data_IF_366831624007
#
_entry.id   IF_366831624007
#
_cell.length_a   1.000
_cell.length_b   1.000
_cell.length_c   1.000
_cell.angle_alpha   90.00
_cell.angle_beta   90.00
_cell.angle_gamma   90.00
#
_symmetry.space_group_name_H-M   'P 1'
#
loop_
_entity.id
_entity.type
_entity.pdbx_description
1 polymer ?
#
# COMPACT_ATOMS: atom_id res chain seq x y z
N UNK A 1 0.12 -1.14 -22.70
CA UNK A 1 -0.77 0.02 -22.47
C UNK A 1 -0.29 0.49 -21.01
N UNK A 2 -0.11 1.48 -20.24
CA UNK A 2 0.05 2.03 -18.49
C UNK A 2 -0.85 3.17 -18.86
N UNK A 3 -1.88 2.85 -17.59
CA UNK A 3 -3.20 4.01 -17.46
C UNK A 3 -2.37 4.94 -16.51
N UNK A 4 -1.73 4.78 -15.78
CA UNK A 4 -0.47 5.87 -15.36
C UNK A 4 1.05 5.10 -15.45
N UNK A 5 1.74 6.02 -16.22
CA UNK A 5 3.13 5.92 -16.61
C UNK A 5 3.97 6.82 -15.23
N UNK A 6 4.38 5.72 -14.73
CA UNK A 6 5.65 7.11 -13.48
C UNK A 6 6.35 7.61 -14.18
N UNK A 7 6.57 7.73 -15.35
CA UNK A 7 7.58 8.76 -16.05
C UNK A 7 7.03 10.26 -16.21
N UNK A 8 5.80 10.01 -16.59
CA UNK A 8 4.79 11.17 -16.23
C UNK A 8 4.69 12.10 -14.77
N UNK A 9 4.68 10.85 -13.87
CA UNK A 9 4.68 11.65 -12.83
C UNK A 9 5.28 12.25 -12.07
N UNK A 10 6.08 13.56 -12.56
CA UNK A 10 6.99 14.28 -11.89
C UNK A 10 6.88 15.27 -10.70
N UNK A 11 7.94 15.37 -9.39
CA UNK A 11 7.72 16.58 -8.50
C UNK A 11 6.24 17.68 -9.06
N UNK A 12 6.52 18.40 -9.93
CA UNK A 12 5.18 19.28 -10.41
C UNK A 12 3.92 18.86 -10.30
N UNK A 13 3.96 17.84 -11.19
CA UNK A 13 2.48 16.83 -11.30
C UNK A 13 1.81 16.36 -10.42
N UNK A 14 3.00 15.93 -9.47
CA UNK A 14 2.25 15.23 -8.49
C UNK A 14 1.43 15.91 -7.21
N UNK A 15 2.08 17.37 -7.17
CA UNK A 15 1.18 18.42 -6.10
C UNK A 15 0.36 19.11 -7.02
N UNK A 16 0.16 18.57 -7.88
CA UNK A 16 -1.10 19.54 -8.87
C UNK A 16 -2.25 19.07 -8.15
N UNK A 17 -3.11 19.80 -7.88
CA UNK A 17 -4.97 19.64 -7.08
C UNK A 17 -5.36 18.96 -8.60
N UNK A 18 -6.47 17.86 -7.87
CA UNK A 18 -6.88 17.38 -9.25
C UNK A 18 -8.32 18.08 -9.60
N UNK A 19 -9.00 19.43 -8.59
CA UNK A 19 -9.70 20.63 -8.98
C UNK A 19 -9.09 21.39 -10.54
N UNK A 20 -7.81 21.43 -10.33
CA UNK A 20 -6.86 22.48 -11.60
C UNK A 20 -6.84 22.00 -12.94
N UNK A 21 -6.85 20.54 -12.47
CA UNK A 21 -7.25 19.36 -13.69
C UNK A 21 -8.44 19.18 -14.22
N UNK A 22 -9.41 20.15 -13.89
CA UNK A 22 -10.79 20.33 -13.99
C UNK A 22 -11.59 19.59 -13.62
N UNK A 23 -11.28 18.71 -12.25
CA UNK A 23 -11.90 17.06 -12.30
C UNK A 23 -12.78 18.17 -10.23
N UNK A 24 -13.41 18.70 -10.52
CA UNK A 24 -14.64 19.47 -9.37
C UNK A 24 -15.59 18.52 -8.55
N UNK A 25 -16.25 17.63 -9.88
CA UNK A 25 -17.31 17.18 -9.04
C UNK A 25 -16.62 14.93 -9.17
N UNK A 26 -15.83 14.97 -8.37
CA UNK A 26 -15.39 13.29 -8.37
C UNK A 26 -16.41 12.56 -8.00
N UNK A 27 -17.21 12.83 -7.09
CA UNK A 27 -18.19 11.96 -6.94
C UNK A 27 -19.45 11.60 -7.38
N UNK A 28 -19.23 12.20 -9.04
CA UNK A 28 -20.08 11.79 -9.88
C UNK A 28 -19.10 10.45 -10.99
N UNK A 29 -17.90 10.03 -11.04
CA UNK A 29 -17.23 9.85 -11.06
C UNK A 29 -16.80 8.28 -11.13
N UNK A 30 -16.68 7.23 -12.09
CA UNK A 30 -15.96 5.78 -11.90
C UNK A 30 -14.45 6.43 -11.10
N UNK A 31 -13.86 5.22 -10.46
CA UNK A 31 -12.55 5.42 -10.05
C UNK A 31 -11.32 5.63 -11.06
N UNK A 32 -12.10 4.67 -12.37
CA UNK A 32 -11.02 4.91 -13.54
C UNK A 32 -11.14 5.59 -14.55
N UNK A 33 -12.44 6.27 -14.56
CA UNK A 33 -12.44 7.90 -15.36
C UNK A 33 -11.77 9.11 -14.51
N UNK A 34 -11.28 9.12 -13.40
CA UNK A 34 -10.54 9.75 -12.02
C UNK A 34 -9.13 9.43 -12.83
N UNK A 35 -8.67 8.11 -12.90
CA UNK A 35 -7.54 8.32 -13.37
C UNK A 35 -7.04 8.37 -14.82
N UNK A 36 -8.20 8.09 -15.59
CA UNK A 36 -8.13 8.63 -17.14
C UNK A 36 -7.97 9.80 -16.79
N UNK A 37 -8.65 10.85 -16.34
CA UNK A 37 -8.43 12.06 -16.28
C UNK A 37 -7.16 12.89 -15.95
N UNK A 38 -6.01 11.70 -15.62
CA UNK A 38 -4.69 12.54 -14.74
C UNK A 38 -4.36 12.90 -15.93
N UNK A 39 -4.27 12.00 -17.28
CA UNK A 39 -3.51 12.07 -18.59
C UNK A 39 -2.20 11.76 -18.40
N UNK A 40 -1.64 10.93 -17.30
CA UNK A 40 -0.98 10.04 -17.30
C UNK A 40 -0.30 8.62 -18.17
N UNK A 41 -1.87 7.93 -19.20
CA UNK A 41 -1.23 7.40 -20.06
C UNK A 41 -0.05 6.83 -21.23
N UNK A 42 0.08 6.26 -21.17
CA UNK A 42 1.25 5.66 -22.26
C UNK A 42 1.27 4.24 -22.91
N UNK A 43 1.95 4.07 -24.05
CA UNK A 43 1.41 3.40 -24.97
C UNK A 43 3.05 2.30 -24.35
N UNK A 44 3.58 2.24 -23.36
CA UNK A 44 4.55 1.99 -22.78
C UNK A 44 4.33 0.21 -22.00
N UNK A 45 5.47 -0.42 -22.20
CA UNK A 45 5.30 -1.83 -21.70
C UNK A 45 5.32 -1.81 -20.42
N UNK A 46 4.99 -3.17 -19.94
CA UNK A 46 4.71 -3.18 -18.39
C UNK A 46 5.96 -4.13 -18.09
N UNK A 47 7.15 -3.74 -17.71
CA UNK A 47 7.70 -4.87 -17.19
C UNK A 47 7.68 -4.58 -15.51
N UNK A 48 7.63 -6.16 -14.61
CA UNK A 48 6.94 -6.25 -13.55
C UNK A 48 7.94 -7.35 -12.64
N UNK A 49 8.31 -6.82 -11.27
CA UNK A 49 9.05 -8.13 -11.14
C UNK A 49 8.38 -8.62 -9.58
N UNK A 50 7.21 -8.86 -9.72
CA UNK A 50 6.35 -9.15 -8.44
C UNK A 50 6.89 -10.75 -7.97
N UNK A 51 7.30 -10.73 -6.62
CA UNK A 51 7.86 -12.69 -6.34
C UNK A 51 6.52 -13.05 -6.74
N UNK A 52 6.93 -14.32 -6.85
CA UNK A 52 6.12 -15.89 -7.34
C UNK A 52 5.83 -16.38 -5.86
N UNK A 53 4.09 -16.36 -5.89
CA UNK A 53 3.85 -16.85 -4.77
C UNK A 53 3.19 -18.01 -4.95
N UNK A 54 3.49 -19.09 -4.10
CA UNK A 54 3.71 -20.45 -4.36
C UNK A 54 2.23 -20.99 -3.58
N UNK A 55 1.48 -22.22 -4.06
CA UNK A 55 0.17 -22.93 -3.76
C UNK A 55 0.51 -23.64 -2.75
N UNK A 56 0.86 -23.41 -1.45
CA UNK A 56 0.57 -24.51 -0.40
C UNK A 56 -0.65 -24.78 0.44
N UNK A 57 -0.61 -25.61 1.46
CA UNK A 57 -1.47 -25.99 1.69
C UNK A 57 -1.74 -24.99 2.85
N UNK A 58 -3.04 -25.12 3.58
CA UNK A 58 -4.13 -23.93 4.53
C UNK A 58 -3.23 -24.37 5.57
N UNK A 59 -3.24 -22.81 6.32
CA UNK A 59 -3.13 -22.93 8.01
C UNK A 59 -4.47 -21.96 8.19
N UNK A 60 -4.75 -22.29 9.50
CA UNK A 60 -5.76 -21.51 10.17
C UNK A 60 -4.90 -20.42 11.92
N UNK A 61 -4.50 -19.08 11.23
CA UNK A 61 -3.93 -18.28 11.99
C UNK A 61 -4.94 -17.73 13.03
N UNK A 62 -6.31 -18.29 13.78
CA UNK A 62 -7.15 -17.60 14.80
C UNK A 62 -6.60 -17.55 15.60
N UNK A 63 -5.78 -18.58 16.07
CA UNK A 63 -5.09 -18.66 17.76
C UNK A 63 -4.29 -17.59 17.88
N UNK A 64 -3.38 -17.17 16.76
CA UNK A 64 -2.12 -16.04 16.68
C UNK A 64 -3.13 -14.81 16.59
N UNK A 65 -4.29 -14.79 16.26
CA UNK A 65 -5.11 -13.56 16.02
C UNK A 65 -5.70 -13.14 17.71
N UNK A 66 -6.19 -14.03 18.45
CA UNK A 66 -7.06 -14.18 19.59
C UNK A 66 -5.86 -13.60 20.60
N UNK A 67 -4.60 -14.42 20.51
CA UNK A 67 -3.34 -13.91 21.66
C UNK A 67 -2.99 -12.59 21.25
N UNK A 68 -3.31 -12.16 19.50
CA UNK A 68 -2.53 -10.81 19.41
C UNK A 68 -3.59 -9.40 20.26
N UNK A 69 -4.62 -10.01 20.10
CA UNK A 69 -5.87 -9.05 20.63
C UNK A 69 -5.88 -8.86 22.00
N UNK A 70 -6.07 -10.28 22.88
CA UNK A 70 -5.70 -10.00 24.68
C UNK A 70 -4.36 -9.41 24.79
N UNK A 71 -3.43 -9.78 24.40
CA UNK A 71 -2.02 -8.42 24.19
C UNK A 71 -2.56 -7.52 23.95
N UNK A 72 -3.33 -6.70 23.27
CA UNK A 72 -3.84 -5.18 22.88
C UNK A 72 -2.72 -5.23 21.77
N UNK A 73 -1.84 -5.96 21.26
CA UNK A 73 -0.87 -5.57 19.69
C UNK A 73 -2.04 -5.18 18.61
N UNK A 74 -3.45 -6.28 18.43
CA UNK A 74 -4.45 -5.55 17.49
C UNK A 74 -5.92 -5.33 18.30
N UNK A 75 -6.62 -4.43 17.42
CA UNK A 75 -7.27 -3.85 17.97
C UNK A 75 -8.67 -4.82 16.95
N UNK A 76 -8.59 -4.62 15.78
CA UNK A 76 -9.32 -5.85 14.66
C UNK A 76 -9.28 -6.48 13.81
N UNK A 77 -9.89 -7.40 13.03
CA UNK A 77 -8.94 -8.31 11.73
C UNK A 77 -10.17 -8.47 10.83
N UNK A 78 -9.56 -8.23 9.44
CA UNK A 78 -10.74 -8.34 8.48
C UNK A 78 -10.48 -9.74 7.81
N UNK A 79 -11.22 -10.62 6.82
CA UNK A 79 -10.94 -11.50 6.26
C UNK A 79 -11.12 -12.76 6.80
N UNK A 80 -10.19 -14.02 6.05
CA UNK A 80 -10.01 -15.01 6.43
C UNK A 80 -8.88 -15.22 6.96
N UNK A 81 -9.10 -15.85 8.63
CA UNK A 81 -7.64 -16.67 8.96
C UNK A 81 -7.25 -17.94 8.64
N UNK A 82 -8.06 -18.53 7.22
CA UNK A 82 -7.21 -19.01 6.97
C UNK A 82 -6.64 -19.02 5.71
N UNK A 83 -5.10 -18.98 5.51
CA UNK A 83 -4.39 -18.65 4.90
C UNK A 83 -3.49 -20.07 4.06
N UNK A 84 -2.69 -19.49 3.01
CA UNK A 84 -2.05 -20.88 2.34
C UNK A 84 -0.61 -20.42 3.44
N UNK A 85 -0.23 -22.02 3.45
CA UNK A 85 1.90 -21.70 3.63
C UNK A 85 1.99 -20.75 3.14
N UNK A 86 3.27 -19.94 4.06
CA UNK A 86 4.54 -19.17 3.21
C UNK A 86 3.54 -17.65 2.50
N UNK A 87 2.12 -17.90 2.97
CA UNK A 87 1.33 -16.41 2.96
C UNK A 87 2.32 -15.25 3.17
N UNK A 88 1.99 -14.06 2.70
CA UNK A 88 3.84 -12.79 3.32
C UNK A 88 2.61 -11.96 4.29
N UNK A 89 2.86 -11.60 5.47
CA UNK A 89 2.91 -11.05 6.25
C UNK A 89 3.26 -9.82 5.86
N UNK A 90 2.79 -8.90 5.27
CA UNK A 90 2.73 -7.48 4.30
C UNK A 90 2.73 -6.35 5.50
N UNK A 91 3.29 -5.54 5.46
CA UNK A 91 2.75 -3.67 5.71
C UNK A 91 3.68 -2.65 4.30
N UNK A 92 3.22 -1.67 4.09
CA UNK A 92 3.83 -0.70 3.15
C UNK A 92 3.98 0.30 4.37
N UNK A 93 5.25 1.01 3.86
CA UNK A 93 5.42 2.54 4.07
C UNK A 93 6.14 3.47 3.54
N UNK A 94 6.17 4.55 3.46
CA UNK A 94 6.23 5.87 2.53
C UNK A 94 7.78 5.53 3.94
N UNK A 95 9.12 5.37 3.01
CA UNK A 95 10.57 6.03 3.47
C UNK A 95 10.68 7.31 3.93
N UNK A 96 11.23 7.14 5.18
CA UNK A 96 11.68 8.49 5.81
C UNK A 96 13.66 8.13 5.32
N UNK A 97 14.20 9.76 5.70
CA UNK A 97 15.68 9.64 6.67
C UNK A 97 15.85 9.07 7.75
N UNK A 98 15.08 8.71 8.34
CA UNK A 98 14.93 7.79 9.47
C UNK A 98 14.01 6.81 9.37
N UNK A 99 13.80 5.40 9.76
CA UNK A 99 12.71 4.39 10.53
C UNK A 99 11.62 5.05 11.49
N UNK A 100 10.71 5.16 10.61
CA UNK A 100 9.51 5.57 11.74
C UNK A 100 9.41 4.53 13.43
N UNK A 101 8.99 5.04 14.16
CA UNK A 101 9.04 4.38 15.25
C UNK A 101 7.44 3.26 15.56
N UNK A 102 6.71 3.74 15.04
CA UNK A 102 5.57 2.83 14.69
C UNK A 102 6.05 1.57 14.24
N UNK A 103 7.41 0.87 13.28
CA UNK A 103 7.58 0.13 12.70
C UNK A 103 8.05 -1.34 13.77
N UNK A 104 8.52 -0.58 14.80
CA UNK A 104 8.60 -2.03 15.76
C UNK A 104 7.34 -2.53 16.09
N UNK A 105 6.17 -1.98 16.56
CA UNK A 105 4.79 -2.63 16.47
C UNK A 105 4.59 -3.59 15.82
N UNK A 106 4.45 -3.31 14.24
CA UNK A 106 4.34 -4.02 13.15
C UNK A 106 5.46 -5.09 13.42
N UNK A 107 6.79 -5.06 13.67
CA UNK A 107 7.72 -6.10 13.71
C UNK A 107 7.69 -6.69 14.57
N UNK A 108 7.27 -6.59 16.05
CA UNK A 108 6.69 -7.41 17.04
C UNK A 108 5.37 -8.09 16.85
N UNK A 109 4.01 -7.86 15.94
CA UNK A 109 3.35 -8.42 15.47
C UNK A 109 4.13 -9.76 14.46
N UNK A 110 4.49 -8.90 13.38
CA UNK A 110 5.19 -10.12 12.78
C UNK A 110 6.44 -11.14 13.43
N UNK A 111 6.71 -11.09 14.36
CA UNK A 111 7.77 -11.78 15.01
C UNK A 111 6.40 -12.99 15.70
N UNK A 112 5.45 -12.89 16.43
CA UNK A 112 4.49 -13.53 16.49
C UNK A 112 3.58 -14.32 15.75
N UNK A 113 3.77 -13.57 14.72
CA UNK A 113 2.98 -14.64 13.14
C UNK A 113 3.83 -15.46 12.58
N UNK A 114 5.02 -14.85 12.03
CA UNK A 114 5.86 -15.53 11.43
C UNK A 114 7.11 -16.76 12.21
N UNK A 115 6.53 -17.49 12.49
CA UNK A 115 7.10 -18.50 13.60
C UNK A 115 7.31 -19.59 12.77
N UNK A 116 8.13 -21.21 13.49
CA UNK A 116 7.93 -22.56 12.86
C UNK A 116 6.93 -22.97 12.48
N UNK A 117 5.64 -22.72 13.29
CA UNK A 117 4.10 -22.98 13.10
C UNK A 117 3.71 -22.57 11.61
N UNK A 118 3.82 -21.97 11.48
CA UNK A 118 2.91 -20.86 10.28
C UNK A 118 3.71 -20.89 9.26
N UNK A 119 5.17 -20.52 9.58
CA UNK A 119 5.95 -20.62 7.89
C UNK A 119 5.25 -19.41 7.42
N UNK A 120 5.07 -18.77 8.09
CA UNK A 120 4.62 -17.48 7.25
C UNK A 120 6.07 -16.69 7.37
N UNK A 121 5.96 -15.95 6.12
CA UNK A 121 7.00 -14.78 5.63
C UNK A 121 7.10 -13.44 5.74
N UNK A 122 7.99 -12.55 6.72
CA UNK A 122 7.90 -11.07 6.57
C UNK A 122 8.09 -10.65 5.40
N UNK A 123 7.15 -9.44 4.61
CA UNK A 123 7.41 -8.72 3.71
C UNK A 123 7.37 -7.28 3.86
N UNK A 124 8.33 -6.30 3.78
CA UNK A 124 7.91 -4.64 3.75
C UNK A 124 8.21 -4.43 2.34
N UNK A 125 7.03 -3.57 2.05
CA UNK A 125 7.02 -2.58 1.01
C UNK A 125 7.49 -1.45 1.03
N UNK A 126 8.74 -1.09 0.80
CA UNK A 126 8.94 0.48 0.79
C UNK A 126 8.50 1.63 -0.63
N UNK A 127 7.68 2.40 0.04
CA UNK A 127 7.09 3.30 -0.90
C UNK A 127 8.24 4.45 -1.37
N UNK A 128 9.27 4.16 -1.58
CA UNK A 128 10.09 5.00 -2.08
C UNK A 128 10.02 6.04 -3.00
N UNK A 129 9.72 5.61 -4.22
CA UNK A 129 9.04 7.01 -5.48
C UNK A 129 8.08 7.78 -5.13
N UNK A 130 6.93 7.07 -3.88
CA UNK A 130 6.27 8.21 -3.55
C UNK A 130 6.26 9.02 -2.33
N UNK A 131 7.50 8.56 -1.62
CA UNK A 131 8.50 9.30 -0.55
C UNK A 131 8.75 10.35 -1.49
N UNK A 132 9.96 10.32 -2.64
CA UNK A 132 10.37 11.18 -3.64
C UNK A 132 9.57 12.05 -4.22
N UNK A 133 8.35 11.90 -4.28
CA UNK A 133 7.52 13.01 -5.00
C UNK A 133 7.07 13.71 -3.87
N UNK A 134 6.54 13.37 -2.81
CA UNK A 134 6.46 13.96 -2.08
C UNK A 134 7.04 15.22 -1.03
N UNK A 135 7.86 14.27 -0.94
CA UNK A 135 9.19 15.00 -0.20
C UNK A 135 10.18 16.06 -1.21
N UNK A 136 10.15 15.66 -2.54
CA UNK A 136 10.97 16.56 -3.44
C UNK A 136 12.43 16.13 -3.51
N UNK A 137 12.41 15.02 -3.13
CA UNK A 137 14.09 14.32 -2.82
C UNK A 137 14.67 13.77 -4.05
N UNK A 138 15.97 13.96 -4.30
CA UNK A 138 17.17 13.81 -5.01
C UNK A 138 17.18 12.06 -4.74
N UNK A 139 17.79 11.80 -6.01
CA UNK A 139 18.42 10.50 -5.85
C UNK A 139 19.08 9.91 -4.56
N UNK A 140 19.88 10.77 -4.31
CA UNK A 140 21.22 11.01 -2.80
C UNK A 140 20.23 10.44 -1.69
N UNK A 141 19.44 11.15 -1.96
CA UNK A 141 18.40 11.07 -0.38
C UNK A 141 17.46 9.84 -0.30
N UNK A 142 17.07 9.72 -1.58
CA UNK A 142 16.34 8.29 -1.66
C UNK A 142 17.18 7.07 -1.39
N UNK A 143 18.44 7.02 -1.89
CA UNK A 143 19.61 5.78 -1.42
C UNK A 143 19.95 6.03 0.10
N UNK A 144 20.24 6.86 0.80
CA UNK A 144 20.07 6.69 2.05
C UNK A 144 19.04 6.78 2.74
N UNK A 145 17.78 6.63 2.58
CA UNK A 145 16.94 6.74 3.18
C UNK A 145 16.42 5.12 3.18
N UNK A 146 16.49 4.51 2.22
CA UNK A 146 16.17 3.36 1.71
C UNK A 146 17.12 2.50 2.18
N UNK A 147 18.77 3.10 2.47
CA UNK A 147 19.95 2.11 3.15
C UNK A 147 19.78 2.06 4.73
N UNK A 148 18.97 3.21 5.77
CA UNK A 148 18.25 3.64 6.82
C UNK A 148 17.19 2.25 7.10
N UNK A 149 16.61 2.17 6.45
CA UNK A 149 15.67 1.06 6.49
C UNK A 149 15.86 -0.68 5.91
N UNK A 150 16.71 -0.64 5.11
CA UNK A 150 17.08 -1.69 5.23
C UNK A 150 18.57 -2.20 6.58
N UNK A 151 18.72 -1.23 6.91
CA UNK A 151 19.72 -1.70 7.94
C UNK A 151 18.84 -1.77 9.27
N UNK A 152 17.74 -1.26 8.77
CA UNK A 152 16.98 -1.25 10.40
C UNK A 152 16.28 -2.84 10.44
N UNK A 153 15.72 -2.96 9.28
CA UNK A 153 14.80 -4.19 9.25
C UNK A 153 16.30 -5.59 9.41
N UNK A 154 17.28 -5.48 8.91
CA UNK A 154 18.32 -6.96 8.83
C UNK A 154 18.51 -6.85 10.21
N UNK A 155 18.69 -5.46 11.16
CA UNK A 155 19.08 -5.57 12.46
C UNK A 155 17.53 -6.41 12.73
N UNK A 156 16.57 -6.07 12.95
CA UNK A 156 14.86 -6.00 13.87
C UNK A 156 14.74 -7.60 13.51
N UNK A 157 14.47 -7.76 12.19
CA UNK A 157 14.22 -9.32 11.64
C UNK A 157 14.97 -9.69 10.12
N UNK A 158 16.22 -10.26 10.75
CA UNK A 158 16.26 -10.71 9.44
C UNK A 158 16.27 -11.35 8.31
N UNK A 159 14.97 -12.23 8.69
CA UNK A 159 14.53 -13.16 7.57
C UNK A 159 13.36 -11.71 6.89
N UNK A 160 13.50 -10.85 7.06
CA UNK A 160 12.47 -9.90 6.37
C UNK A 160 12.57 -9.53 4.72
N UNK A 161 11.95 -10.01 3.98
CA UNK A 161 11.74 -9.39 2.62
C UNK A 161 11.52 -8.57 2.39
N UNK A 162 12.68 -7.26 1.88
CA UNK A 162 12.15 -6.10 1.90
C UNK A 162 11.99 -5.85 -0.36
N UNK A 163 10.72 -5.20 -0.54
CA UNK A 163 10.47 -4.69 -1.56
C UNK A 163 10.23 -3.31 -2.05
N UNK A 164 11.50 -2.57 -2.77
CA UNK A 164 11.30 -1.05 -3.16
C UNK A 164 10.31 -1.10 -4.34
N UNK A 165 9.86 0.54 -4.43
CA UNK A 165 8.50 0.08 -5.02
C UNK A 165 9.03 0.73 -6.44
N UNK A 166 10.39 1.51 -6.93
CA UNK A 166 10.94 1.73 -8.05
C UNK A 166 11.56 0.46 -8.35
N UNK A 167 12.09 -0.58 -7.86
CA UNK A 167 12.36 -1.74 -8.55
C UNK A 167 11.44 -2.73 -8.80
N UNK A 168 9.72 -2.84 -7.94
CA UNK A 168 9.20 -4.17 -8.22
C UNK A 168 8.32 -3.37 -8.94
N UNK A 169 7.48 -2.39 -9.31
CA UNK A 169 6.83 -1.75 -9.82
C UNK A 169 6.93 -0.46 -10.80
N UNK A 170 8.08 -0.58 -11.76
CA UNK A 170 9.15 0.69 -11.84
C UNK A 170 8.38 1.70 -12.59
N UNK A 171 7.46 0.87 -13.98
CA UNK A 171 7.08 1.51 -14.58
C UNK A 171 5.69 2.09 -14.86
N UNK A 172 4.61 1.71 -13.85
CA UNK A 172 3.40 2.24 -13.70
C UNK A 172 2.31 0.81 -13.65
N UNK A 173 1.03 2.02 -13.52
CA UNK A 173 -0.32 0.52 -13.32
C UNK A 173 -0.48 0.14 -14.93
N UNK A 174 -0.78 -0.69 -15.20
CA UNK A 174 -1.14 -1.28 -16.57
C UNK A 174 -2.70 -0.81 -16.79
N UNK A 175 -3.50 -1.03 -17.96
CA UNK A 175 -4.89 -0.63 -18.23
C UNK A 175 -5.37 -2.00 -17.88
N UNK A 176 -5.07 -2.81 -18.66
CA UNK A 176 -5.94 -3.55 -18.49
C UNK A 176 -6.66 -4.25 -16.99
N UNK A 177 -5.17 -4.46 -15.77
CA UNK A 177 -5.75 -3.88 -14.61
C UNK A 177 -6.54 -3.10 -14.00
N UNK A 178 -6.72 -2.01 -14.34
CA UNK A 178 -7.57 -0.67 -14.16
C UNK A 178 -8.79 -0.96 -14.84
N UNK A 179 -8.82 -1.38 -15.76
CA UNK A 179 -10.14 -1.34 -16.76
C UNK A 179 -11.19 -3.05 -15.49
N UNK A 180 -10.43 -3.87 -15.64
CA UNK A 180 -10.93 -5.35 -14.60
C UNK A 180 -11.40 -4.56 -13.14
N UNK A 181 -10.62 -3.77 -12.43
CA UNK A 181 -10.94 -3.49 -11.15
C UNK A 181 -11.51 -1.97 -10.45
N UNK A 182 -10.79 -1.68 -11.39
CA UNK A 182 -11.17 0.24 -10.91
C UNK A 182 -12.67 0.74 -11.18
N UNK A 183 -13.58 -0.30 -12.12
CA UNK A 183 -14.74 -0.12 -12.44
C UNK A 183 -15.83 -0.23 -10.79
N UNK A 184 -14.94 -1.13 -10.30
CA UNK A 184 -16.05 -1.19 -9.01
C UNK A 184 -15.99 0.06 -8.06
N UNK A 185 -15.18 0.42 -8.19
CA UNK A 185 -15.12 1.36 -7.12
C UNK A 185 -15.61 2.99 -7.79
N UNK A 186 -16.35 3.74 -6.52
CA UNK A 186 -17.11 5.15 -7.30
C UNK A 186 -16.21 6.16 -7.06
N UNK A 187 -16.46 7.57 -7.31
CA UNK A 187 -15.49 8.72 -6.81
C UNK A 187 -16.07 9.07 -5.22
N UNK A 188 -17.29 8.44 -4.53
CA UNK A 188 -17.60 8.67 -3.15
C UNK A 188 -16.79 7.35 -2.42
N UNK A 189 -16.65 6.70 -3.01
CA UNK A 189 -15.93 5.49 -2.14
C UNK A 189 -14.59 6.19 -1.91
N UNK A 190 -14.12 6.30 -3.32
CA UNK A 190 -12.51 7.18 -2.99
C UNK A 190 -12.62 8.13 -2.20
N UNK A 191 -13.64 8.76 -2.05
CA UNK A 191 -13.32 10.34 -1.60
C UNK A 191 -13.68 9.66 0.48
N UNK A 192 -14.53 8.92 0.79
CA UNK A 192 -14.52 8.17 2.04
C UNK A 192 -13.23 7.64 2.13
N UNK A 193 -12.29 7.42 1.67
CA UNK A 193 -11.07 7.09 2.02
C UNK A 193 -9.86 8.20 2.79
N UNK A 194 -10.19 9.69 1.92
CA UNK A 194 -9.19 10.39 2.48
C UNK A 194 -10.38 11.19 3.51
N UNK A 195 -9.19 12.24 4.38
CA UNK A 195 -9.73 12.29 5.77
C UNK A 195 -11.16 13.35 5.53
N UNK A 196 -11.71 13.60 6.27
CA UNK A 196 -12.77 14.50 6.05
C UNK A 196 -12.56 15.95 5.55
N UNK A 197 -11.25 16.73 6.38
CA UNK A 197 -11.01 17.67 5.98
C UNK A 197 -10.11 18.18 4.75
N UNK A 198 -9.94 17.08 4.39
CA UNK A 198 -9.17 16.74 3.13
C UNK A 198 -10.06 16.30 1.52
N UNK A 199 -11.18 16.25 1.74
CA UNK A 199 -12.13 16.04 0.87
C UNK A 199 -12.31 16.92 -0.31
N UNK A 200 -11.92 17.26 -0.30
CA UNK A 200 -12.42 19.09 -1.02
C UNK A 200 -11.58 18.71 -1.80
N UNK A 201 -11.70 18.52 -3.44
CA UNK A 201 -11.26 18.53 -5.25
C UNK A 201 -9.75 19.70 -4.70
N UNK A 202 -10.07 20.56 -4.50
CA UNK A 202 -9.04 21.45 -3.91
C UNK A 202 -7.81 21.12 -3.17
N UNK A 203 -7.86 20.15 -2.80
CA UNK A 203 -6.96 19.49 -1.22
C UNK A 203 -6.72 18.92 -1.91
N UNK A 204 -6.97 17.69 -3.04
CA UNK A 204 -6.81 16.16 -2.96
C UNK A 204 -5.61 16.06 -4.15
N UNK A 205 -4.35 15.99 -3.92
CA UNK A 205 -3.81 16.18 -5.25
C UNK A 205 -3.52 14.87 -5.90
N UNK A 206 -2.97 15.37 -7.14
CA UNK A 206 -2.87 13.82 -7.96
C UNK A 206 -2.20 12.70 -7.77
N UNK A 207 -1.18 12.89 -6.55
CA UNK A 207 -0.09 12.09 -5.89
C UNK A 207 -0.83 10.96 -4.87
N UNK A 208 -2.25 12.03 -4.46
CA UNK A 208 -2.84 11.10 -3.55
C UNK A 208 -3.73 9.75 -4.40
N UNK A 209 -4.50 10.17 -5.34
CA UNK A 209 -5.25 9.73 -6.56
C UNK A 209 -4.52 8.29 -6.95
N UNK A 210 -3.10 8.71 -7.46
CA UNK A 210 -1.95 7.84 -7.72
C UNK A 210 -1.52 6.63 -7.23
N UNK A 211 -0.99 7.12 -5.89
CA UNK A 211 -1.14 6.28 -4.47
C UNK A 211 -2.31 5.21 -3.92
N UNK A 212 -2.85 5.82 -3.85
CA UNK A 212 -4.10 4.70 -3.96
C UNK A 212 -4.47 3.89 -5.20
N UNK A 213 -4.72 4.33 -6.24
CA UNK A 213 -4.15 3.22 -7.60
C UNK A 213 -3.39 2.40 -7.51
N UNK A 214 -1.99 2.77 -7.11
CA UNK A 214 -0.94 2.23 -7.09
C UNK A 214 -1.02 0.97 -5.65
N UNK A 215 -1.68 1.40 -4.40
CA UNK A 215 -1.91 0.18 -3.22
C UNK A 215 -3.18 -0.56 -4.09
N UNK A 216 -4.05 -0.57 -4.28
CA UNK A 216 -4.82 -1.50 -5.12
C UNK A 216 -4.00 -2.12 -6.30
N UNK A 217 -2.85 -1.70 -6.59
CA UNK A 217 -2.40 -2.32 -7.90
C UNK A 217 -1.58 -3.38 -7.05
N UNK A 218 -0.66 -3.01 -6.12
CA UNK A 218 0.35 -3.66 -5.46
C UNK A 218 -0.35 -5.02 -4.64
N UNK A 219 -1.83 -4.73 -4.19
CA UNK A 219 -2.35 -5.62 -3.08
C UNK A 219 -3.04 -6.73 -3.65
N UNK A 220 -3.53 -5.88 -5.21
CA UNK A 220 -4.07 -7.06 -6.12
C UNK A 220 -2.84 -8.35 -6.72
N UNK A 221 -1.93 -7.97 -6.69
CA UNK A 221 -0.37 -8.51 -7.54
C UNK A 221 0.06 -9.38 -6.52
N UNK A 222 -0.09 -9.16 -5.40
CA UNK A 222 0.45 -9.81 -3.87
C UNK A 222 -0.45 -9.91 -2.67
N UNK A 223 -1.41 -10.53 -2.80
CA UNK A 223 -2.42 -10.68 -1.91
C UNK A 223 -1.57 -11.27 -0.40
N UNK A 224 -2.03 -11.10 0.53
CA UNK A 224 -1.63 -11.60 2.12
C UNK A 224 -2.39 -11.09 2.87
N UNK A 225 -1.49 -11.65 4.30
CA UNK A 225 -2.15 -10.94 5.41
C UNK A 225 -1.48 -9.20 5.95
N UNK A 226 -2.07 -8.70 5.61
CA UNK A 226 -1.30 -6.92 5.60
C UNK A 226 -1.69 -6.32 6.88
N UNK A 227 -0.77 -6.03 7.95
CA UNK A 227 -0.87 -5.21 9.21
C UNK A 227 -0.93 -3.92 8.82
N UNK A 228 -1.48 -2.95 9.53
CA UNK A 228 -1.89 -1.44 9.29
C UNK A 228 -2.32 -0.96 10.20
N UNK A 229 -2.99 0.46 10.20
CA UNK A 229 -3.24 1.34 11.26
C UNK A 229 -4.67 0.75 11.36
N UNK A 230 -5.69 1.35 12.55
CA UNK A 230 -7.60 1.29 12.53
C UNK A 230 -7.99 2.35 11.20
N UNK A 231 -7.23 3.65 11.64
CA UNK A 231 -7.35 4.78 10.57
C UNK A 231 -7.42 3.92 8.91
N UNK A 232 -6.31 2.79 8.62
CA UNK A 232 -6.93 2.62 7.28
C UNK A 232 -7.64 1.43 7.09
N UNK A 233 -8.64 1.21 8.31
CA UNK A 233 -9.51 -0.18 7.96
C UNK A 233 -10.60 0.44 6.45
N UNK A 234 -10.79 1.47 6.37
CA UNK A 234 -11.85 1.79 5.31
C UNK A 234 -10.98 1.48 4.04
N UNK A 235 -9.91 2.08 3.91
CA UNK A 235 -9.17 1.78 2.88
C UNK A 235 -9.04 0.01 2.10
N UNK A 236 -8.36 -0.92 2.96
CA UNK A 236 -8.77 -2.24 3.46
C UNK A 236 -9.83 -2.80 2.89
N UNK A 237 -11.22 -2.50 3.45
CA UNK A 237 -12.57 -2.74 3.02
C UNK A 237 -12.60 -2.53 1.67
N UNK A 238 -12.59 -1.04 0.97
CA UNK A 238 -12.29 -0.98 -0.29
C UNK A 238 -11.29 -2.29 -1.67
N UNK A 239 -10.12 -2.10 -0.66
CA UNK A 239 -9.15 -3.54 -1.21
C UNK A 239 -9.74 -4.45 -1.28
N UNK A 240 -10.43 -5.16 -0.37
CA UNK A 240 -11.05 -6.67 -0.62
C UNK A 240 -12.58 -6.56 -1.54
N UNK A 241 -12.91 -5.59 -2.05
CA UNK A 241 -13.24 -5.36 -3.44
C UNK A 241 -12.56 -5.81 -4.60
N UNK A 242 -11.44 -5.42 -4.59
CA UNK A 242 -10.67 -5.82 -5.92
C UNK A 242 -9.27 -7.33 -5.69
N UNK A 243 -9.35 -7.46 -4.75
CA UNK A 243 -8.35 -8.99 -4.25
C UNK A 243 -9.54 -9.99 -3.65
N UNK A 244 -10.31 -10.08 -3.48
CA UNK A 244 -11.31 -10.61 -2.69
C UNK A 244 -10.99 -11.28 -1.54
N UNK A 245 -11.17 -12.66 -1.44
CA UNK A 245 -11.22 -13.43 -0.39
C UNK A 245 -9.56 -13.80 0.25
N UNK A 246 -8.67 -13.02 -0.58
CA UNK A 246 -7.20 -13.36 -0.45
C UNK A 246 -6.44 -12.70 0.24
N UNK A 247 -7.37 -11.92 0.61
CA UNK A 247 -6.61 -10.53 1.60
C UNK A 247 -7.65 -10.52 3.04
N UNK A 248 -6.47 -10.70 4.42
CA UNK A 248 -6.48 -10.60 5.16
C UNK A 248 -5.91 -9.62 5.58
N UNK A 249 -6.04 -8.77 6.78
CA UNK A 249 -5.97 -7.60 7.72
C UNK A 249 -6.34 -7.85 8.91
N UNK A 250 -4.96 -7.40 9.97
CA UNK A 250 -4.77 -7.12 11.24
C UNK A 250 -5.01 -5.74 11.32
N UNK A 251 -5.74 -4.80 12.36
CA UNK A 251 -5.45 -3.62 12.17
C UNK A 251 -5.01 -3.17 13.80
N UNK A 252 -4.04 -2.33 13.70
CA UNK A 252 -3.32 -2.04 15.41
C UNK A 252 -3.80 -0.75 15.65
N UNK A 253 -3.63 -0.64 16.78
CA UNK A 253 -3.69 0.47 17.59
C UNK A 253 -2.51 1.52 17.19
N UNK A 254 -1.53 1.17 16.61
CA UNK A 254 -0.45 2.39 16.69
C UNK A 254 -1.02 3.52 15.13
N UNK A 255 -0.57 4.77 15.70
CA UNK A 255 -0.76 5.85 14.44
C UNK A 255 0.68 5.93 14.05
N UNK A 256 0.45 6.02 12.57
CA UNK A 256 1.62 6.89 11.95
C UNK A 256 1.60 7.88 12.26
N UNK A 257 2.45 9.02 13.66
CA UNK A 257 2.61 10.43 13.70
C UNK A 257 2.83 10.90 12.83
N UNK A 258 1.75 11.57 12.42
CA UNK A 258 1.20 12.79 11.55
C UNK A 258 1.94 14.14 12.41
N UNK A 259 3.34 14.58 12.24
CA UNK A 259 4.17 15.17 12.82
C UNK A 259 3.49 16.22 11.70
N UNK A 260 2.87 17.21 11.73
CA UNK A 260 2.98 18.51 10.99
C UNK A 260 4.38 19.44 11.15
N UNK A 261 4.87 19.31 10.28
CA UNK A 261 6.14 20.16 10.26
C UNK A 261 5.78 21.08 8.83
#
# INVERSE_FOLDING_TARGET
>A
MLIVDFKKLGCEYADVKIAEIGMTNLNNLSFLDIIERLGLASDAVVMEKFPVQKKAPHINISVNIQKLRQAEKIIDAIGSPKLTKETPVCFSTLVNLQPKLYLEHYIDIAHSLCNNETQLSFTVWLEDRFSALKNKWDEITIQESLEAYRQFFIKEFPQTQILVSSEVVANGIPLDFAEEKFDSIDGEEFLSLIPFHLRNPMLIKVLDVVHFAWNCYVIYRYPGLYLTSINNKRHFQVFRKIVGKDLTVLLTTVFPEIKNN
#
